data_IF_909549802207
#
_entry.id   IF_909549802207
#
_cell.length_a   1.000
_cell.length_b   1.000
_cell.length_c   1.000
_cell.angle_alpha   90.00
_cell.angle_beta   90.00
_cell.angle_gamma   90.00
#
_symmetry.space_group_name_H-M   'P 1'
#
loop_
_entity.id
_entity.type
_entity.pdbx_description
1 polymer ?
#
# COMPACT_ATOMS: atom_id res chain seq x y z
N UNK A 1 8.77 8.67 8.73
CA UNK A 1 8.37 7.38 8.30
C UNK A 1 8.83 5.91 9.46
N UNK A 2 9.90 6.46 10.31
CA UNK A 2 9.45 5.64 11.81
C UNK A 2 8.86 5.14 12.63
N UNK A 3 7.86 6.26 12.76
CA UNK A 3 6.58 5.77 13.60
C UNK A 3 5.63 5.22 12.72
N UNK A 4 5.61 5.61 11.56
CA UNK A 4 4.38 4.81 10.46
C UNK A 4 4.93 3.00 10.48
N UNK A 5 6.57 3.05 10.09
CA UNK A 5 6.40 1.47 10.35
C UNK A 5 6.45 0.98 11.15
N UNK A 6 6.46 1.41 12.68
CA UNK A 6 5.84 0.77 13.78
C UNK A 6 4.83 0.72 13.81
N UNK A 7 3.69 1.37 13.67
CA UNK A 7 2.40 0.96 13.70
C UNK A 7 1.90 -0.11 12.62
N UNK A 8 2.54 -0.13 11.56
CA UNK A 8 2.21 -1.12 10.82
C UNK A 8 2.66 -2.51 11.34
N UNK A 9 4.07 -2.28 12.48
CA UNK A 9 4.50 -3.33 12.62
C UNK A 9 2.99 -3.95 13.81
N UNK A 10 2.87 -3.14 14.80
CA UNK A 10 2.02 -3.23 15.73
C UNK A 10 1.00 -4.03 15.53
N UNK A 11 0.15 -3.84 13.97
CA UNK A 11 -1.15 -4.71 13.41
C UNK A 11 -0.80 -5.90 13.05
N UNK A 12 0.87 -5.57 12.89
CA UNK A 12 0.89 -7.39 12.08
C UNK A 12 1.05 -8.13 13.15
N UNK A 13 1.44 -7.66 14.11
CA UNK A 13 1.50 -8.78 15.80
C UNK A 13 0.33 -8.97 16.20
N UNK A 14 -1.04 -7.73 16.08
CA UNK A 14 -1.94 -8.24 16.41
C UNK A 14 -2.66 -9.03 15.96
N UNK A 15 -2.49 -9.17 14.30
CA UNK A 15 -3.02 -10.61 13.93
C UNK A 15 -2.61 -11.62 13.39
N UNK A 16 -1.09 -11.67 14.18
CA UNK A 16 -0.19 -13.15 13.92
C UNK A 16 0.50 -13.19 12.40
N UNK A 17 0.23 -11.93 12.14
CA UNK A 17 1.34 -12.00 10.64
C UNK A 17 2.82 -12.08 10.54
N UNK A 18 3.63 -12.95 9.90
CA UNK A 18 4.66 -13.36 9.75
C UNK A 18 5.48 -11.55 9.44
N UNK A 19 6.10 -11.64 10.80
CA UNK A 19 7.52 -10.35 10.50
C UNK A 19 8.49 -10.77 10.45
N UNK A 20 9.39 -10.37 9.41
CA UNK A 20 10.56 -10.64 9.56
C UNK A 20 11.55 -9.89 9.98
N UNK A 21 12.83 -9.96 10.57
CA UNK A 21 13.79 -8.74 10.85
C UNK A 21 14.75 -9.14 10.22
N UNK A 22 15.35 -9.51 8.64
CA UNK A 22 16.12 -9.63 8.15
C UNK A 22 15.39 -9.18 6.28
N UNK A 23 15.99 -8.69 5.67
CA UNK A 23 15.55 -8.29 4.21
C UNK A 23 15.07 -9.76 3.78
N UNK A 24 13.66 -9.97 3.04
CA UNK A 24 13.76 -11.33 2.34
C UNK A 24 12.55 -10.72 1.22
N UNK A 25 12.33 -11.49 0.15
CA UNK A 25 11.57 -12.02 -0.83
C UNK A 25 10.28 -12.47 -0.07
N UNK A 26 9.16 -12.27 -0.34
CA UNK A 26 7.23 -12.49 0.40
C UNK A 26 7.75 -14.03 -0.48
N UNK A 27 7.00 -15.10 -0.02
CA UNK A 27 6.48 -16.23 -0.73
C UNK A 27 6.08 -15.81 -2.28
N UNK A 28 6.20 -16.90 -2.92
CA UNK A 28 5.68 -16.61 -4.23
C UNK A 28 5.67 -17.71 -4.80
N UNK A 29 4.59 -17.76 -6.07
CA UNK A 29 4.32 -18.58 -6.99
C UNK A 29 4.35 -18.31 -8.28
N UNK A 30 5.89 -19.06 -9.28
CA UNK A 30 6.34 -18.12 -9.81
C UNK A 30 5.60 -18.21 -11.21
N UNK A 31 4.18 -19.44 -10.98
CA UNK A 31 3.66 -18.89 -12.40
C UNK A 31 2.43 -18.05 -12.00
N UNK A 32 1.77 -18.41 -11.36
CA UNK A 32 0.54 -17.47 -11.29
C UNK A 32 0.93 -15.79 -11.03
N UNK A 33 2.31 -15.71 -10.16
CA UNK A 33 2.91 -14.01 -9.73
C UNK A 33 3.06 -13.66 -11.35
N UNK A 34 3.63 -14.49 -12.33
CA UNK A 34 3.97 -14.44 -13.56
C UNK A 34 2.95 -14.17 -14.63
N UNK A 35 1.69 -14.95 -14.12
CA UNK A 35 0.64 -13.80 -15.01
C UNK A 35 0.34 -12.62 -14.64
N UNK A 36 0.03 -12.37 -13.48
CA UNK A 36 -0.55 -11.57 -12.67
C UNK A 36 0.24 -10.14 -13.36
N UNK A 37 1.82 -10.49 -13.01
CA UNK A 37 2.81 -9.11 -13.61
C UNK A 37 2.23 -8.60 -14.89
N UNK A 38 2.04 -10.04 -15.72
CA UNK A 38 1.89 -9.68 -17.78
C UNK A 38 0.52 -8.90 -17.80
N UNK A 39 -0.63 -9.14 -17.06
CA UNK A 39 -1.68 -8.40 -16.90
C UNK A 39 -1.80 -7.52 -16.55
N UNK A 40 -0.94 -6.66 -15.51
CA UNK A 40 -0.74 -5.47 -15.21
C UNK A 40 0.09 -4.50 -16.39
N UNK A 41 1.23 -5.62 -17.02
CA UNK A 41 1.67 -4.40 -18.00
C UNK A 41 0.80 -4.55 -19.08
N UNK A 42 -0.19 -5.92 -19.84
CA UNK A 42 -1.15 -5.15 -20.68
C UNK A 42 -1.99 -4.25 -20.69
N UNK A 43 -2.55 -3.91 -19.13
CA UNK A 43 -3.12 -2.58 -18.88
C UNK A 43 -2.63 -1.62 -19.03
N UNK A 44 -1.00 -1.53 -18.70
CA UNK A 44 -0.46 -0.32 -19.12
C UNK A 44 -0.41 -0.28 -20.69
N UNK A 45 0.30 -0.97 -21.79
CA UNK A 45 -0.02 -1.25 -22.95
C UNK A 45 -1.08 -0.49 -23.44
N UNK A 46 -2.17 -1.25 -23.31
CA UNK A 46 -3.75 -0.82 -23.34
C UNK A 46 -4.16 0.49 -23.99
N UNK A 47 -3.24 1.43 -22.69
CA UNK A 47 -3.62 2.58 -22.41
C UNK A 47 -2.63 3.53 -22.72
N UNK A 48 -1.52 3.27 -23.37
CA UNK A 48 -0.39 4.10 -24.00
C UNK A 48 -0.52 5.12 -24.81
N UNK A 49 -1.24 5.08 -25.95
CA UNK A 49 -1.88 6.13 -26.93
C UNK A 49 -2.79 6.95 -26.52
N UNK A 50 -3.37 6.65 -25.46
CA UNK A 50 -4.81 7.89 -25.06
C UNK A 50 -4.35 8.79 -24.21
N UNK A 51 -5.49 10.18 -24.17
CA UNK A 51 -5.24 10.89 -23.27
C UNK A 51 -5.96 10.61 -22.26
N UNK A 52 -4.89 10.60 -21.22
CA UNK A 52 -5.34 10.14 -19.78
C UNK A 52 -5.82 11.44 -19.04
N UNK A 53 -6.83 11.30 -17.81
CA UNK A 53 -6.68 11.95 -16.96
C UNK A 53 -5.71 11.89 -15.95
N UNK A 54 -5.57 13.18 -15.03
CA UNK A 54 -4.53 12.90 -13.95
C UNK A 54 -4.25 11.49 -12.92
N UNK A 55 -5.59 11.01 -12.81
CA UNK A 55 -6.03 9.92 -11.75
C UNK A 55 -5.27 8.77 -12.79
N UNK A 56 -5.82 8.69 -14.17
CA UNK A 56 -5.06 7.69 -14.59
C UNK A 56 -3.43 7.71 -14.87
N UNK A 57 -2.84 8.53 -15.10
CA UNK A 57 -1.53 8.59 -15.40
C UNK A 57 -1.03 8.13 -13.70
N UNK A 58 -1.26 8.57 -12.70
CA UNK A 58 -0.94 8.34 -11.51
C UNK A 58 -1.46 6.51 -11.50
N UNK A 59 -2.31 6.21 -11.72
CA UNK A 59 -2.90 5.12 -11.48
C UNK A 59 -1.85 3.88 -12.41
N UNK A 60 -1.64 3.77 -13.38
CA UNK A 60 -0.19 3.61 -14.55
C UNK A 60 1.06 3.51 -13.51
N UNK A 61 0.87 4.57 -13.30
CA UNK A 61 2.85 4.67 -12.50
C UNK A 61 2.48 3.31 -11.57
N UNK A 62 1.71 3.54 -10.72
CA UNK A 62 1.49 2.39 -9.38
C UNK A 62 1.37 1.34 -10.14
N UNK A 63 0.70 1.00 -11.05
CA UNK A 63 0.21 -0.39 -11.81
C UNK A 63 2.15 -0.53 -12.33
N UNK A 64 2.70 0.32 -13.04
CA UNK A 64 4.27 -0.20 -13.42
C UNK A 64 5.08 -0.44 -12.32
N UNK A 65 5.16 0.23 -10.92
CA UNK A 65 6.03 -0.18 -10.10
C UNK A 65 5.47 -1.51 -9.34
N UNK A 66 4.07 -1.65 -9.41
CA UNK A 66 3.58 -3.35 -8.45
C UNK A 66 4.08 -4.36 -9.45
N UNK A 67 4.05 -4.04 -11.02
CA UNK A 67 4.70 -5.10 -12.01
C UNK A 67 6.10 -5.56 -12.09
N UNK A 68 7.09 -4.35 -11.90
CA UNK A 68 7.99 -4.35 -11.57
C UNK A 68 8.33 -5.23 -10.07
N UNK A 69 7.95 -4.65 -8.75
CA UNK A 69 8.11 -5.65 -7.93
C UNK A 69 7.89 -7.09 -7.67
N UNK A 70 6.64 -7.72 -8.36
CA UNK A 70 6.09 -9.05 -8.35
C UNK A 70 7.21 -9.86 -9.60
N UNK A 71 7.57 -8.92 -10.55
CA UNK A 71 8.86 -9.38 -11.65
C UNK A 71 9.57 -9.85 -10.90
N UNK A 72 10.30 -9.05 -10.26
CA UNK A 72 11.73 -9.07 -8.90
C UNK A 72 11.47 -10.03 -8.26
N UNK A 73 10.07 -10.68 -7.97
CA UNK A 73 9.77 -12.02 -6.85
C UNK A 73 10.18 -12.96 -7.55
N UNK A 74 9.58 -13.04 -8.91
CA UNK A 74 9.43 -14.28 -9.74
C UNK A 74 11.54 -14.34 -10.44
N UNK A 75 11.88 -13.39 -10.27
CA UNK A 75 13.52 -13.49 -10.82
C UNK A 75 14.81 -13.78 -9.34
N UNK A 76 13.74 -13.98 -7.99
CA UNK A 76 14.78 -13.85 -6.85
C UNK A 76 15.40 -12.96 -6.31
N UNK A 77 15.05 -11.80 -7.48
CA UNK A 77 16.06 -10.36 -7.25
C UNK A 77 15.43 -9.52 -5.74
N UNK A 78 16.37 -9.65 -4.68
CA UNK A 78 15.66 -9.28 -3.38
C UNK A 78 16.47 -7.58 -3.69
N UNK A 79 17.21 -7.06 -4.50
CA UNK A 79 17.85 -5.68 -4.62
C UNK A 79 16.64 -5.01 -5.61
N UNK A 80 15.88 -5.51 -6.93
CA UNK A 80 14.89 -5.14 -7.48
C UNK A 80 13.80 -5.01 -6.94
N UNK A 81 13.18 -5.96 -5.98
CA UNK A 81 12.35 -6.02 -5.26
C UNK A 81 12.13 -4.94 -4.19
N UNK A 82 13.57 -4.38 -3.72
CA UNK A 82 13.71 -3.51 -2.54
C UNK A 82 13.32 -1.98 -3.26
N UNK A 83 13.75 -1.98 -4.26
CA UNK A 83 14.02 -0.81 -5.50
C UNK A 83 12.47 -0.21 -5.49
N UNK A 84 11.98 -1.48 -6.59
CA UNK A 84 10.60 -1.02 -7.16
C UNK A 84 9.67 -1.05 -5.33
N UNK A 85 9.72 -1.62 -4.63
CA UNK A 85 8.98 -1.47 -3.08
C UNK A 85 9.10 0.05 -3.18
N UNK A 86 10.69 0.40 -2.72
CA UNK A 86 10.45 2.28 -2.72
C UNK A 86 9.75 3.32 -3.74
N UNK A 87 10.04 3.01 -4.89
CA UNK A 87 9.22 3.87 -5.99
C UNK A 87 7.52 3.79 -5.42
N UNK A 88 7.18 2.58 -5.52
CA UNK A 88 5.49 2.22 -5.17
C UNK A 88 5.37 3.11 -3.34
N UNK A 89 6.42 3.30 -2.53
CA UNK A 89 6.35 4.41 -1.30
C UNK A 89 6.51 5.53 -2.13
N UNK A 90 7.03 5.76 -3.08
CA UNK A 90 7.09 7.42 -3.05
C UNK A 90 6.13 7.54 -4.24
N UNK A 91 5.74 6.99 -4.85
CA UNK A 91 4.47 7.37 -5.81
C UNK A 91 2.96 7.63 -4.82
N UNK A 92 3.04 6.30 -4.18
CA UNK A 92 1.56 6.54 -2.89
C UNK A 92 2.43 8.40 -2.38
N UNK A 93 3.35 8.55 -1.75
CA UNK A 93 3.17 9.85 -0.97
C UNK A 93 2.95 11.02 -1.84
N UNK A 94 3.45 10.59 -3.64
CA UNK A 94 3.51 11.92 -3.91
C UNK A 94 1.66 12.26 -4.40
N UNK A 95 1.09 11.33 -4.34
CA UNK A 95 -0.17 11.13 -4.75
C UNK A 95 -0.96 12.24 -3.15
N UNK A 96 -0.78 11.83 -1.97
CA UNK A 96 -1.22 12.57 -0.67
C UNK A 96 -0.41 13.86 -1.49
N UNK A 97 0.70 14.52 -1.29
CA UNK A 97 1.81 15.48 -1.52
C UNK A 97 0.70 16.59 -2.64
N UNK A 98 0.02 16.06 -3.75
CA UNK A 98 -0.31 16.39 -5.05
C UNK A 98 -1.79 16.80 -4.80
N UNK A 99 -2.62 15.93 -4.01
CA UNK A 99 -3.58 15.92 -3.14
C UNK A 99 -3.92 17.17 -2.26
N UNK A 100 -3.24 17.27 -1.63
CA UNK A 100 -2.80 18.19 -0.47
C UNK A 100 -3.78 16.98 0.62
N UNK A 101 -3.65 15.74 0.67
CA UNK A 101 -4.34 14.91 1.75
C UNK A 101 -3.43 14.46 3.06
N UNK A 102 -3.35 15.01 4.60
CA UNK A 102 -2.79 14.88 5.56
C UNK A 102 -2.70 13.43 5.52
N UNK A 103 -1.38 13.10 4.45
CA UNK A 103 -1.16 11.46 5.27
C UNK A 103 -0.92 10.93 6.53
N UNK A 104 -0.09 11.74 7.25
CA UNK A 104 0.11 11.17 8.66
C UNK A 104 -1.34 11.01 9.26
N UNK A 105 -2.02 12.00 9.50
CA UNK A 105 -3.48 12.25 9.88
C UNK A 105 -4.17 10.61 9.63
N UNK A 106 -4.14 10.88 8.01
CA UNK A 106 -4.99 9.37 8.09
C UNK A 106 -4.32 8.42 8.19
N UNK A 107 -3.06 8.05 7.93
CA UNK A 107 -2.27 6.65 8.32
C UNK A 107 -2.50 6.44 10.20
N UNK A 108 -2.81 7.71 10.82
CA UNK A 108 -2.99 7.53 12.15
C UNK A 108 -4.14 7.04 12.48
N UNK A 109 -5.47 7.76 11.72
CA UNK A 109 -6.81 6.93 12.22
C UNK A 109 -7.03 5.97 11.46
N UNK A 110 -6.12 5.42 10.49
CA UNK A 110 -6.47 3.98 9.83
C UNK A 110 -5.69 3.20 10.75
N UNK A 111 -4.38 3.59 11.88
CA UNK A 111 -4.25 2.40 12.34
C UNK A 111 -5.03 2.10 13.28
N UNK A 112 -5.53 3.55 13.98
CA UNK A 112 -6.27 3.31 15.10
C UNK A 112 -7.60 2.59 15.14
N UNK A 113 -8.41 2.98 13.29
CA UNK A 113 -8.93 1.64 13.27
C UNK A 113 -8.75 0.11 13.17
N UNK A 114 -8.01 -0.29 12.47
CA UNK A 114 -6.95 -1.24 12.27
C UNK A 114 -7.22 -2.14 13.91
N UNK A 115 -6.49 -1.31 14.45
CA UNK A 115 -5.91 -1.97 15.83
C UNK A 115 -7.60 -2.30 16.79
N UNK A 116 -8.90 -2.08 15.92
CA UNK A 116 -10.37 -2.26 16.60
C UNK A 116 -10.66 -3.64 15.55
N UNK A 117 -9.78 -4.17 14.78
CA UNK A 117 -9.65 -5.61 14.12
C UNK A 117 -9.81 -6.69 14.81
N UNK A 118 -10.00 -7.75 14.63
CA UNK A 118 -9.55 -9.10 15.22
C UNK A 118 -8.72 -9.63 14.04
N UNK A 119 -8.23 -10.72 14.09
CA UNK A 119 -7.47 -11.45 13.67
C UNK A 119 -8.50 -12.71 12.59
N UNK A 120 -8.27 -12.68 11.31
CA UNK A 120 -9.40 -13.59 10.68
C UNK A 120 -9.35 -15.00 10.98
N UNK A 121 -8.07 -15.36 10.77
CA UNK A 121 -7.66 -16.50 11.40
C UNK A 121 -5.73 -16.90 10.80
N UNK A 122 -5.28 -17.71 11.29
CA UNK A 122 -3.67 -17.44 11.00
C UNK A 122 -3.49 -17.45 9.80
N UNK A 123 -3.48 -17.89 9.07
CA UNK A 123 -3.65 -18.10 7.49
C UNK A 123 -3.45 -16.73 6.24
N UNK A 124 -4.65 -15.64 7.03
CA UNK A 124 -4.31 -14.86 5.47
C UNK A 124 -3.84 -13.26 5.89
N UNK A 125 -3.29 -13.34 6.79
CA UNK A 125 -2.72 -11.96 6.71
C UNK A 125 -3.44 -10.65 7.27
N UNK A 126 -4.62 -10.80 7.46
CA UNK A 126 -5.84 -9.96 7.36
C UNK A 126 -6.68 -9.67 8.42
N UNK A 127 -6.81 -8.58 9.40
CA UNK A 127 -7.98 -8.32 10.12
C UNK A 127 -9.32 -8.32 9.76
N UNK A 128 -10.44 -9.29 10.32
CA UNK A 128 -11.96 -9.19 10.45
C UNK A 128 -12.37 -8.25 11.17
N UNK A 129 -13.72 -7.68 10.82
CA UNK A 129 -14.28 -6.98 11.27
C UNK A 129 -15.34 -7.59 12.56
N UNK A 130 -15.23 -7.23 13.94
CA UNK A 130 -16.55 -8.05 14.60
C UNK A 130 -17.39 -7.08 15.36
N UNK A 131 -17.84 -7.22 16.51
CA UNK A 131 -18.39 -6.70 17.55
C UNK A 131 -18.10 -5.67 18.21
N UNK A 132 -16.74 -5.28 17.56
CA UNK A 132 -16.04 -4.29 18.16
C UNK A 132 -15.70 -3.43 17.23
N UNK A 133 -15.75 -3.78 15.88
CA UNK A 133 -14.80 -2.55 14.96
C UNK A 133 -15.38 -1.09 14.70
N UNK A 134 -14.27 -0.26 14.89
CA UNK A 134 -14.28 0.98 14.60
C UNK A 134 -13.99 1.54 13.51
N UNK A 135 -14.72 1.90 12.22
CA UNK A 135 -14.31 2.66 11.42
C UNK A 135 -13.39 3.87 11.64
N UNK A 136 -12.30 4.10 10.04
CA UNK A 136 -12.04 5.58 10.72
C UNK A 136 -12.52 6.81 10.18
N UNK A 137 -12.44 7.13 11.01
CA UNK A 137 -13.45 8.92 10.32
C UNK A 137 -12.34 10.10 10.03
N UNK A 138 -12.39 9.91 8.87
CA UNK A 138 -11.61 10.36 7.87
C UNK A 138 -12.12 11.67 7.81
N UNK A 139 -13.69 11.65 7.97
CA UNK A 139 -14.45 12.94 7.33
C UNK A 139 -13.88 13.90 8.45
N UNK A 140 -13.70 13.59 9.41
CA UNK A 140 -13.13 14.67 10.67
C UNK A 140 -11.22 15.15 9.90
N UNK A 141 -10.94 14.21 9.88
CA UNK A 141 -9.35 14.64 9.59
C UNK A 141 -9.33 15.53 8.39
N UNK A 142 -10.27 15.33 7.71
CA UNK A 142 -9.79 16.02 6.13
C UNK A 142 -10.64 17.77 6.30
N UNK A 143 -11.78 17.64 7.61
CA UNK A 143 -12.54 18.56 7.64
C UNK A 143 -11.51 19.30 8.49
N UNK A 144 -10.67 18.83 9.59
CA UNK A 144 -9.57 19.63 10.50
C UNK A 144 -8.43 20.34 9.24
N UNK A 145 -7.98 19.50 8.32
CA UNK A 145 -7.30 20.37 7.45
C UNK A 145 -7.92 21.42 6.54
N UNK A 146 -9.30 21.16 6.23
CA UNK A 146 -9.40 22.71 5.61
C UNK A 146 -9.35 23.75 6.08
N UNK A 147 -9.39 23.72 7.27
CA UNK A 147 -9.54 24.60 8.74
C UNK A 147 -8.10 25.39 8.86
N UNK A 148 -7.01 24.69 8.34
CA UNK A 148 -5.75 25.44 8.26
C UNK A 148 -5.39 26.23 7.62
N UNK A 149 -4.62 27.07 7.36
CA UNK A 149 -4.65 27.93 6.35
C UNK A 149 -3.29 27.03 5.56
N UNK A 150 -3.06 26.73 4.44
CA UNK A 150 -1.98 26.79 3.37
C UNK A 150 -1.02 27.52 3.77
N UNK A 151 0.39 27.63 4.26
CA UNK A 151 1.30 28.51 3.75
C UNK A 151 1.55 28.69 2.56
#
# INVERSE_FOLDING_TARGET
MKRQLELVREFHRKIEEVISDEPRLLNHHAESDRELAQDLRQIIESRRSKSLSEVAKRALMAIEELAEWIEAHNESDLVAAADAWADRMYLLIGDAIVSGMPAEALLDEVHRSNMTKIAANEQTGKGIKASGFQSPNIQTILNHQKRQPTQ
#
